data_IF_167134181413
#
_entry.id   IF_167134181413
#
_cell.length_a   1.000
_cell.length_b   1.000
_cell.length_c   1.000
_cell.angle_alpha   90.00
_cell.angle_beta   90.00
_cell.angle_gamma   90.00
#
_symmetry.space_group_name_H-M   'P 1'
#
loop_
_entity.id
_entity.type
_entity.pdbx_description
1 polymer ?
#
# COMPACT_ATOMS: atom_id res chain seq x y z
N UNK A 1 8.44 15.92 -36.20
CA UNK A 1 7.39 16.72 -35.28
C UNK A 1 7.63 16.00 -33.49
N UNK A 2 7.92 16.63 -32.59
CA UNK A 2 7.74 15.86 -31.53
C UNK A 2 6.85 15.67 -30.87
N UNK A 3 6.87 14.52 -30.46
CA UNK A 3 5.73 13.78 -30.14
C UNK A 3 4.79 15.02 -28.54
N UNK A 4 3.91 15.46 -28.58
CA UNK A 4 3.12 16.41 -27.22
C UNK A 4 3.22 15.30 -26.57
N UNK A 5 4.21 16.18 -25.73
CA UNK A 5 4.27 16.22 -24.25
C UNK A 5 2.67 16.09 -24.08
N UNK A 6 1.80 14.87 -22.98
CA UNK A 6 1.14 14.81 -21.95
C UNK A 6 1.22 15.27 -21.31
N UNK A 7 0.32 17.35 -20.88
CA UNK A 7 0.38 17.41 -19.38
C UNK A 7 -0.99 17.08 -19.24
N UNK A 8 -0.86 16.50 -18.11
CA UNK A 8 -1.84 16.23 -17.85
C UNK A 8 -3.19 17.23 -17.12
N UNK A 9 -4.42 17.00 -17.54
CA UNK A 9 -4.97 18.45 -16.75
C UNK A 9 -5.10 18.54 -15.64
N UNK A 10 -4.70 19.65 -15.49
CA UNK A 10 -4.07 20.56 -13.81
C UNK A 10 -5.63 20.25 -13.22
N UNK A 11 -5.07 18.78 -11.79
CA UNK A 11 -6.20 18.25 -11.27
C UNK A 11 -6.60 20.28 -10.76
N UNK A 12 -8.02 19.98 -10.68
CA UNK A 12 -8.08 21.23 -9.44
C UNK A 12 -7.69 20.92 -7.87
N UNK A 13 -6.74 22.04 -7.67
CA UNK A 13 -6.11 21.85 -6.45
C UNK A 13 -7.30 21.63 -5.16
N UNK A 14 -8.52 21.51 -5.43
CA UNK A 14 -9.47 21.65 -4.46
C UNK A 14 -9.49 20.16 -3.75
N UNK A 15 -9.45 19.52 -5.00
CA UNK A 15 -9.24 17.58 -4.60
C UNK A 15 -8.15 17.44 -4.27
N UNK A 16 -6.89 17.50 -4.12
CA UNK A 16 -5.77 17.13 -3.43
C UNK A 16 -5.55 17.34 -2.27
N UNK A 17 -6.06 18.28 -1.48
CA UNK A 17 -6.19 18.60 -0.22
C UNK A 17 -7.59 19.06 0.45
N UNK A 18 -8.54 18.13 0.29
CA UNK A 18 -9.11 18.41 0.85
C UNK A 18 -8.78 17.82 2.71
N UNK A 19 -8.74 19.06 3.51
CA UNK A 19 -8.07 18.66 4.53
C UNK A 19 -8.36 17.36 5.51
N UNK A 20 -8.06 16.10 5.81
CA UNK A 20 -8.63 14.74 6.20
C UNK A 20 -9.25 15.39 7.23
N UNK A 21 -9.89 16.28 8.00
CA UNK A 21 -10.28 17.14 8.70
C UNK A 21 -11.80 17.09 8.67
N UNK A 22 -12.41 17.43 7.40
CA UNK A 22 -13.63 17.68 6.51
C UNK A 22 -15.03 16.47 6.46
N UNK A 23 -14.11 15.03 6.38
CA UNK A 23 -14.40 13.82 6.23
C UNK A 23 -14.67 13.24 8.03
N UNK A 24 -16.02 14.02 8.43
CA UNK A 24 -16.64 13.62 9.46
C UNK A 24 -17.43 12.29 9.27
N UNK A 25 -17.36 11.91 8.20
CA UNK A 25 -18.06 10.33 7.96
C UNK A 25 -17.27 9.94 6.99
N UNK A 26 -16.31 8.82 7.80
CA UNK A 26 -15.46 7.89 6.71
C UNK A 26 -16.51 6.73 6.48
N UNK A 27 -16.57 6.69 5.20
CA UNK A 27 -17.73 5.70 4.28
C UNK A 27 -17.01 4.35 5.27
N UNK A 28 -16.23 3.73 5.49
CA UNK A 28 -15.48 2.96 5.72
C UNK A 28 -15.55 2.38 7.00
N UNK A 29 -15.97 3.54 8.17
CA UNK A 29 -15.94 3.67 9.38
C UNK A 29 -14.64 2.90 9.53
N UNK A 30 -13.70 3.42 9.27
CA UNK A 30 -12.56 2.93 9.76
C UNK A 30 -12.24 3.81 11.29
N UNK A 31 -11.82 2.89 12.61
CA UNK A 31 -11.74 3.36 13.31
C UNK A 31 -11.17 4.53 13.74
N UNK A 32 -11.25 5.66 14.12
CA UNK A 32 -10.55 6.67 14.87
C UNK A 32 -9.16 6.24 15.63
N UNK A 33 -8.81 5.37 15.70
CA UNK A 33 -7.61 5.13 16.22
C UNK A 33 -6.65 5.13 15.43
N UNK A 34 -6.60 4.95 14.09
CA UNK A 34 -5.95 4.97 13.42
C UNK A 34 -5.18 7.23 12.49
N UNK A 35 -4.25 7.01 12.52
CA UNK A 35 -3.59 7.99 12.36
C UNK A 35 -4.35 9.03 10.83
N UNK A 36 -4.67 9.63 10.90
CA UNK A 36 -5.68 10.35 9.04
C UNK A 36 -5.00 9.46 8.18
N UNK A 37 -3.52 10.00 8.42
CA UNK A 37 -2.85 9.36 7.29
C UNK A 37 -2.75 7.67 6.40
N UNK A 38 -2.42 7.71 7.66
CA UNK A 38 -2.35 6.08 7.59
C UNK A 38 -3.24 4.89 7.06
N UNK A 39 -4.73 5.77 7.28
CA UNK A 39 -6.05 4.88 6.66
C UNK A 39 -5.97 5.05 5.25
N UNK A 40 -5.06 6.00 4.14
CA UNK A 40 -5.11 5.62 3.06
C UNK A 40 -4.51 4.26 2.51
N UNK A 41 -3.91 3.86 3.25
CA UNK A 41 -3.21 2.48 3.18
C UNK A 41 -4.63 1.24 2.80
N UNK A 42 -5.35 1.54 3.66
CA UNK A 42 -6.49 0.90 3.47
C UNK A 42 -7.39 0.86 3.06
N UNK A 43 -8.23 2.46 2.46
CA UNK A 43 -9.03 3.28 1.68
C UNK A 43 -8.86 2.85 0.39
N UNK A 44 -9.67 1.96 -0.23
CA UNK A 44 -9.69 1.68 -1.83
C UNK A 44 -10.21 2.64 -2.41
N UNK A 45 -10.69 3.74 -1.70
CA UNK A 45 -11.46 4.60 -2.94
C UNK A 45 -9.81 5.60 -3.20
N UNK A 46 -8.71 5.28 -2.37
CA UNK A 46 -7.84 6.24 -2.68
C UNK A 46 -6.81 5.36 -3.40
N UNK A 47 -5.57 6.01 -3.96
CA UNK A 47 -4.30 5.71 -4.93
C UNK A 47 -2.96 5.36 -3.86
N UNK A 48 -3.38 6.12 -2.78
CA UNK A 48 -1.78 6.19 -2.22
C UNK A 48 -1.56 4.80 -1.51
N UNK A 49 -0.53 4.16 -1.07
CA UNK A 49 -0.32 2.93 -0.51
C UNK A 49 -0.41 1.98 -1.21
N UNK A 50 -0.68 1.92 -2.52
CA UNK A 50 -0.94 0.77 -3.55
C UNK A 50 -0.20 0.28 -4.33
N UNK A 51 -0.45 -0.92 -5.07
CA UNK A 51 0.17 -1.20 -5.88
C UNK A 51 -1.15 -0.95 -7.35
N UNK A 52 -0.25 -0.13 -8.45
CA UNK A 52 -1.77 -0.17 -9.56
C UNK A 52 -0.97 -1.07 -10.85
N UNK A 53 -2.62 -1.44 -11.37
CA UNK A 53 -1.81 -2.04 -12.78
C UNK A 53 -2.78 -1.95 -13.88
N UNK A 54 -2.22 -1.00 -14.94
CA UNK A 54 -2.59 -0.56 -15.91
C UNK A 54 -2.25 -0.97 -17.20
N UNK A 55 -3.29 -1.25 -17.96
CA UNK A 55 -2.57 -1.25 -19.48
C UNK A 55 -2.52 -0.26 -20.42
N UNK A 56 -1.28 -0.27 -20.70
CA UNK A 56 -0.72 1.40 -20.85
C UNK A 56 -0.81 0.94 -23.05
N UNK A 57 -0.90 -0.14 -23.73
CA UNK A 57 -1.52 0.06 -24.81
C UNK A 57 -2.32 0.80 -25.71
N UNK A 58 -2.22 1.54 -26.39
CA UNK A 58 -2.68 3.24 -26.58
C UNK A 58 -4.24 2.35 -27.93
N UNK A 59 -4.29 1.21 -28.26
CA UNK A 59 -5.17 0.35 -28.64
C UNK A 59 -6.37 0.25 -27.90
N UNK A 60 -5.64 -0.06 -26.63
CA UNK A 60 -6.65 -0.49 -25.45
C UNK A 60 -7.37 0.40 -24.38
N UNK A 61 -7.35 1.98 -24.47
CA UNK A 61 -7.99 2.80 -23.73
C UNK A 61 -9.59 3.00 -23.18
N UNK A 62 -9.73 2.53 -22.21
CA UNK A 62 -10.95 3.03 -21.43
C UNK A 62 -11.45 4.35 -21.32
N UNK A 63 -12.84 4.80 -21.95
CA UNK A 63 -13.49 5.56 -22.43
C UNK A 63 -13.52 6.26 -20.74
N UNK A 64 -12.83 6.10 -19.73
CA UNK A 64 -12.82 6.91 -18.41
C UNK A 64 -11.51 7.27 -17.61
N UNK A 65 -10.66 6.65 -18.76
CA UNK A 65 -8.83 6.99 -18.53
C UNK A 65 -8.48 7.01 -19.60
N UNK A 66 -8.02 8.35 -20.38
CA UNK A 66 -7.79 8.49 -21.66
C UNK A 66 -6.00 8.41 -21.41
N UNK A 67 -5.53 7.23 -21.70
CA UNK A 67 -4.47 7.19 -21.88
C UNK A 67 -3.89 6.13 -21.46
N UNK A 68 -4.64 5.18 -20.43
CA UNK A 68 -4.22 3.36 -20.32
C UNK A 68 -6.05 2.63 -19.61
N UNK A 69 -5.41 1.40 -19.95
CA UNK A 69 -7.15 0.71 -20.18
C UNK A 69 -6.96 0.11 -18.70
N UNK A 70 -7.83 -0.46 -17.88
CA UNK A 70 -8.03 -1.23 -16.81
C UNK A 70 -8.30 -2.37 -17.43
N UNK A 71 -7.13 -3.60 -16.62
CA UNK A 71 -6.87 -4.61 -17.27
C UNK A 71 -8.56 -5.55 -16.46
N UNK A 72 -8.94 -6.13 -17.58
CA UNK A 72 -10.42 -7.33 -16.89
C UNK A 72 -10.55 -8.08 -15.48
N UNK A 73 -9.12 -8.29 -14.89
CA UNK A 73 -8.72 -9.06 -14.17
C UNK A 73 -8.49 -8.31 -12.46
N UNK A 74 -8.18 -6.76 -12.99
CA UNK A 74 -8.07 -5.89 -11.77
C UNK A 74 -9.29 -5.94 -10.87
N UNK A 75 -8.69 -6.60 -9.07
CA UNK A 75 -10.18 -6.74 -8.46
C UNK A 75 -11.36 -5.99 -8.28
N UNK A 76 -10.72 -4.51 -8.42
CA UNK A 76 -12.43 -4.00 -8.21
C UNK A 76 -12.51 -3.33 -9.69
N UNK A 77 -11.85 -2.97 -10.96
CA UNK A 77 -12.76 -3.23 -11.80
C UNK A 77 -14.21 -3.12 -12.57
N UNK A 78 -15.02 -1.98 -12.20
CA UNK A 78 -16.30 -1.81 -12.57
C UNK A 78 -17.29 -1.95 -10.97
N UNK A 79 -16.56 -2.29 -9.70
CA UNK A 79 -16.81 -2.19 -8.61
C UNK A 79 -16.64 -0.99 -7.95
N UNK A 80 -17.65 -0.68 -6.62
CA UNK A 80 -17.49 0.61 -6.02
C UNK A 80 -17.26 0.49 -4.82
N UNK A 81 -16.59 -0.38 -4.33
CA UNK A 81 -15.51 -1.23 -3.36
C UNK A 81 -14.35 -1.07 -3.44
N UNK A 82 -13.85 -0.28 -5.04
CA UNK A 82 -12.34 0.66 -4.86
C UNK A 82 -12.09 0.88 -6.35
N UNK A 83 -10.95 1.76 -6.42
CA UNK A 83 -10.63 2.07 -7.62
C UNK A 83 -9.88 1.03 -8.84
N UNK A 84 -11.03 1.18 -9.76
CA UNK A 84 -10.39 -0.14 -10.62
C UNK A 84 -8.76 -0.10 -10.80
N UNK A 85 -8.19 0.47 -11.18
CA UNK A 85 -6.74 0.77 -10.91
C UNK A 85 -5.90 -0.56 -10.07
N UNK A 86 -6.32 -0.37 -8.72
CA UNK A 86 -5.95 -0.62 -7.84
C UNK A 86 -5.28 -2.30 -8.20
N UNK A 87 -4.03 -2.83 -7.81
CA UNK A 87 -4.22 -4.02 -7.77
C UNK A 87 -4.07 -5.07 -6.98
N UNK A 88 -3.05 -4.13 -5.64
CA UNK A 88 -2.57 -4.30 -4.11
C UNK A 88 -2.72 -3.32 -3.42
N UNK A 89 -2.62 -3.37 -1.98
CA UNK A 89 -3.41 -2.16 -0.92
C UNK A 89 -2.62 -2.99 0.24
N UNK A 90 -2.89 -1.98 0.75
CA UNK A 90 -2.32 -1.64 2.20
C UNK A 90 -0.56 -2.24 2.91
N UNK A 91 0.09 -1.05 1.94
CA UNK A 91 1.31 -0.54 1.95
C UNK A 91 2.08 0.95 2.11
N UNK A 92 2.75 0.69 2.95
CA UNK A 92 2.99 2.14 3.97
C UNK A 92 3.92 2.78 2.89
N UNK A 93 4.50 2.66 2.07
CA UNK A 93 5.21 2.80 1.31
C UNK A 93 6.35 1.68 0.33
N UNK A 94 5.80 1.20 -0.62
CA UNK A 94 6.19 -0.06 -1.86
C UNK A 94 7.00 1.30 -2.39
N UNK A 95 8.41 1.00 -2.05
CA UNK A 95 9.74 1.78 -2.52
C UNK A 95 9.98 0.99 -3.64
N UNK A 96 9.99 0.16 -4.40
CA UNK A 96 10.25 -0.84 -4.98
C UNK A 96 9.61 -2.02 -5.86
N UNK A 97 9.57 -2.46 -6.67
CA UNK A 97 8.95 -3.85 -7.09
C UNK A 97 9.85 -4.27 -8.44
N UNK A 98 10.26 -5.56 -8.74
CA UNK A 98 10.40 -6.53 -9.29
C UNK A 98 10.08 -7.84 -9.78
N UNK A 99 10.03 -8.23 -10.46
CA UNK A 99 9.51 -9.25 -11.23
C UNK A 99 10.89 -10.34 -11.25
N UNK A 100 10.08 -11.87 -10.88
CA UNK A 100 11.10 -12.63 -11.19
C UNK A 100 11.44 -13.32 -12.26
N UNK A 101 12.01 -13.13 -12.98
CA UNK A 101 12.53 -13.49 -14.76
C UNK A 101 12.67 -15.01 -15.21
N UNK A 102 13.73 -15.26 -14.38
CA UNK A 102 13.52 -16.59 -14.29
C UNK A 102 12.43 -17.79 -14.16
N UNK A 103 11.94 -17.11 -13.13
CA UNK A 103 10.61 -18.35 -12.71
C UNK A 103 9.46 -18.28 -12.74
N UNK A 104 8.19 -17.43 -12.19
CA UNK A 104 6.90 -17.63 -12.47
C UNK A 104 6.52 -15.89 -12.89
N UNK A 105 7.59 -15.32 -13.15
CA UNK A 105 7.17 -13.77 -13.59
C UNK A 105 6.69 -13.61 -11.76
N UNK A 106 6.78 -13.80 -10.31
CA UNK A 106 6.76 -13.24 -9.14
C UNK A 106 7.15 -11.80 -9.16
N UNK A 107 6.06 -11.55 -8.72
CA UNK A 107 6.54 -9.77 -8.04
C UNK A 107 6.80 -9.63 -6.62
N UNK A 108 8.20 -8.91 -6.61
CA UNK A 108 8.38 -8.89 -5.06
C UNK A 108 8.14 -7.31 -5.20
N UNK A 109 7.99 -6.75 -3.67
CA UNK A 109 7.70 -5.24 -3.59
C UNK A 109 8.54 -5.42 -2.19
N UNK A 110 9.36 -4.28 -1.95
CA UNK A 110 10.16 -3.91 -0.89
C UNK A 110 9.33 -2.89 -0.53
N UNK A 111 9.10 -3.05 1.11
CA UNK A 111 8.36 -2.16 1.85
C UNK A 111 9.35 -1.34 3.01
N UNK A 112 9.10 0.20 3.01
CA UNK A 112 10.05 1.26 3.99
C UNK A 112 9.18 1.19 5.17
N UNK A 113 9.53 0.95 6.50
CA UNK A 113 8.95 1.01 7.06
C UNK A 113 8.89 1.80 8.13
N UNK A 114 7.95 2.80 9.15
CA UNK A 114 7.25 3.29 9.47
C UNK A 114 8.01 3.34 10.45
N UNK A 115 8.27 2.46 11.80
CA UNK A 115 9.14 2.42 12.87
C UNK A 115 9.95 1.44 12.84
N UNK A 116 10.02 -0.02 12.84
CA UNK A 116 10.49 -1.15 13.50
C UNK A 116 10.60 -2.31 12.11
N UNK A 117 9.88 -2.61 11.74
CA UNK A 117 9.60 -3.56 10.23
C UNK A 117 9.55 -3.52 9.10
N UNK A 118 11.41 -3.70 8.43
CA UNK A 118 11.74 -3.40 7.03
C UNK A 118 11.14 -4.41 5.96
N UNK A 119 10.19 -4.80 4.97
CA UNK A 119 9.53 -5.50 4.17
C UNK A 119 9.84 -6.27 3.30
N UNK A 120 9.65 -7.33 2.87
CA UNK A 120 9.74 -8.01 1.42
C UNK A 120 8.43 -8.78 1.25
N UNK A 121 7.61 -8.45 0.20
CA UNK A 121 6.00 -8.85 0.20
C UNK A 121 6.25 -9.92 -1.22
N UNK A 122 5.79 -11.15 -1.37
CA UNK A 122 5.70 -11.52 -2.55
C UNK A 122 4.15 -11.89 -2.61
N UNK A 123 3.92 -10.34 -3.93
CA UNK A 123 2.14 -9.90 -4.39
C UNK A 123 1.98 -10.96 -5.78
N UNK A 124 1.84 -12.03 -5.37
CA UNK A 124 1.54 -13.35 -6.14
C UNK A 124 0.01 -13.64 -6.26
N UNK A 125 -1.07 -12.37 -5.37
CA UNK A 125 -2.55 -12.42 -5.56
C UNK A 125 -2.22 -10.77 -5.01
N UNK A 126 -4.09 -10.16 -6.00
CA UNK A 126 -3.89 -9.04 -5.83
C UNK A 126 -4.88 -9.43 -4.05
N UNK A 127 -4.71 -8.08 -3.44
CA UNK A 127 -5.13 -7.97 -1.90
C UNK A 127 -4.54 -7.21 -1.04
N UNK A 128 -4.77 -7.19 0.42
CA UNK A 128 -4.31 -6.31 1.49
C UNK A 128 -3.16 -6.84 1.76
N UNK A 129 -1.98 -6.36 2.12
CA UNK A 129 -0.97 -6.30 2.72
C UNK A 129 -0.68 -5.43 3.88
N UNK A 130 -1.24 -5.24 4.79
CA UNK A 130 -1.71 -4.74 6.32
C UNK A 130 -1.44 -3.74 7.04
N UNK A 131 -0.58 -2.89 5.86
CA UNK A 131 -0.16 -1.61 6.52
C UNK A 131 -1.59 -0.27 6.57
N UNK A 132 -2.19 -0.17 7.66
CA UNK A 132 -1.31 0.13 9.08
C UNK A 132 -2.07 -0.31 10.13
N UNK A 133 -2.87 -1.20 9.93
CA UNK A 133 -3.33 -2.16 10.86
C UNK A 133 -1.79 -3.13 11.44
N UNK A 134 -1.08 -3.18 10.62
CA UNK A 134 0.44 -4.17 10.88
C UNK A 134 1.61 -3.49 9.94
N UNK A 135 2.84 -3.50 10.79
CA UNK A 135 3.71 -3.28 10.32
C UNK A 135 4.73 -4.77 10.23
N UNK A 136 4.65 -5.42 8.95
CA UNK A 136 4.90 -6.20 8.72
C UNK A 136 4.26 -7.65 9.21
N UNK A 137 4.47 -8.87 10.08
CA UNK A 137 3.52 -9.73 10.90
C UNK A 137 3.04 -9.03 12.01
N UNK A 138 3.52 -8.15 12.57
CA UNK A 138 3.25 -7.43 14.00
C UNK A 138 1.91 -6.28 13.90
N UNK A 139 1.35 -6.53 14.72
CA UNK A 139 0.39 -5.46 14.96
C UNK A 139 0.69 -3.80 15.38
N UNK A 140 0.70 -2.63 14.57
CA UNK A 140 0.83 -1.73 14.38
C UNK A 140 -0.03 -0.87 15.24
N UNK A 141 -0.15 0.71 15.48
CA UNK A 141 -0.51 1.27 16.05
C UNK A 141 0.24 2.90 16.48
N UNK A 142 0.80 3.66 15.47
CA UNK A 142 1.44 4.49 15.33
C UNK A 142 1.78 5.50 16.86
N UNK A 143 0.20 5.65 17.64
CA UNK A 143 0.39 6.48 19.23
C UNK A 143 0.46 5.92 20.03
N UNK A 144 0.66 4.41 19.52
CA UNK A 144 1.34 2.92 20.26
C UNK A 144 2.63 2.07 20.56
N UNK A 145 3.37 3.18 19.15
CA UNK A 145 4.67 2.45 18.51
C UNK A 145 5.11 1.30 19.03
N UNK A 146 5.70 1.84 20.42
CA UNK A 146 6.40 1.25 21.25
C UNK A 146 5.76 0.50 22.16
N UNK A 147 4.49 0.54 22.25
CA UNK A 147 3.82 -0.63 22.91
C UNK A 147 2.41 -1.25 22.13
N UNK A 148 2.45 -1.81 20.92
CA UNK A 148 1.34 -1.78 20.17
C UNK A 148 0.72 -2.92 20.69
N UNK A 149 -0.90 -3.05 20.10
CA UNK A 149 -1.96 -4.39 20.61
C UNK A 149 -0.95 -5.50 20.55
N UNK A 150 -1.36 -6.43 21.05
CA UNK A 150 -1.40 -7.58 21.53
C UNK A 150 -1.87 -8.08 20.10
N UNK A 151 -3.11 -7.63 19.95
CA UNK A 151 -3.82 -8.71 19.27
C UNK A 151 -4.28 -7.48 18.28
N UNK A 152 -4.23 -7.46 16.37
CA UNK A 152 -5.21 -6.72 15.40
C UNK A 152 -5.49 -7.87 14.52
N UNK A 153 -6.35 -7.46 13.67
CA UNK A 153 -7.52 -7.82 12.79
C UNK A 153 -6.28 -8.84 11.92
N UNK A 154 -7.26 -9.64 11.46
CA UNK A 154 -6.57 -10.69 10.58
C UNK A 154 -7.12 -10.13 9.13
N UNK A 155 -7.78 -10.08 8.86
CA UNK A 155 -8.80 -9.80 7.87
C UNK A 155 -8.76 -7.63 7.61
N UNK A 156 -9.38 -7.73 6.44
CA UNK A 156 -9.65 -5.93 6.34
C UNK A 156 -10.66 -5.62 6.43
N UNK A 157 -10.72 -3.92 5.84
CA UNK A 157 -12.07 -3.66 5.66
C UNK A 157 -13.74 -4.49 4.73
N UNK A 158 -12.88 -4.73 3.90
CA UNK A 158 -13.75 -5.92 3.20
C UNK A 158 -14.10 -7.49 3.54
N UNK A 159 -13.05 -8.03 4.22
CA UNK A 159 -13.52 -9.28 5.05
C UNK A 159 -12.11 -9.77 4.25
N UNK A 160 -11.19 -9.33 3.45
CA UNK A 160 -10.67 -10.08 2.78
C UNK A 160 -8.94 -10.64 3.72
N UNK A 161 -8.50 -11.11 3.39
CA UNK A 161 -7.36 -11.49 4.44
C UNK A 161 -5.71 -10.58 4.20
N UNK A 162 -5.22 -10.44 5.27
CA UNK A 162 -4.36 -9.38 5.56
C UNK A 162 -3.13 -10.87 5.31
N UNK A 163 -2.04 -10.02 4.10
CA UNK A 163 -1.24 -11.16 3.91
C UNK A 163 0.12 -10.65 4.19
N UNK A 164 1.08 -11.72 4.59
CA UNK A 164 2.37 -11.44 5.37
C UNK A 164 3.26 -11.02 4.19
N UNK A 165 4.33 -10.31 5.21
CA UNK A 165 6.03 -10.08 3.99
C UNK A 165 6.10 -11.66 3.96
N UNK A 166 7.17 -11.75 2.96
CA UNK A 166 8.10 -13.19 3.02
C UNK A 166 9.16 -13.33 3.30
N UNK A 167 9.61 -11.89 3.35
CA UNK A 167 11.02 -11.35 4.39
C UNK A 167 10.38 -9.91 5.15
N UNK A 168 11.02 -10.29 6.20
CA UNK A 168 11.03 -8.83 7.64
C UNK A 168 12.02 -9.16 8.37
N UNK A 169 12.84 -7.66 8.56
CA UNK A 169 13.76 -7.72 9.41
C UNK A 169 13.58 -6.55 10.34
N UNK A 170 14.46 -6.63 11.74
CA UNK A 170 14.11 -5.05 12.40
C UNK A 170 15.24 -3.97 12.11
N UNK A 171 14.43 -2.99 11.54
CA UNK A 171 15.28 -1.41 11.50
C UNK A 171 16.62 -1.45 12.70
N UNK A 172 17.02 -0.95 12.29
CA UNK A 172 17.93 0.03 13.48
C UNK A 172 17.69 0.73 14.53
N UNK A 173 16.45 1.41 14.13
CA UNK A 173 15.92 2.06 14.78
C UNK A 173 15.32 1.87 16.19
N UNK A 174 14.63 0.26 16.07
CA UNK A 174 14.20 -0.38 16.56
C UNK A 174 15.27 -0.77 17.93
N UNK A 175 16.50 -0.81 17.71
CA UNK A 175 17.45 -0.90 18.96
C UNK A 175 17.65 -0.19 19.82
N UNK A 176 17.25 1.36 19.37
CA UNK A 176 17.89 2.96 19.63
C UNK A 176 16.07 2.60 20.89
N UNK A 177 15.22 2.51 20.78
CA UNK A 177 13.69 3.12 20.93
C UNK A 177 13.32 1.80 21.76
N UNK A 178 13.40 0.48 20.84
CA UNK A 178 12.78 -0.45 22.13
C UNK A 178 13.73 -1.87 22.58
N UNK A 179 13.96 -1.88 23.46
CA UNK A 179 15.38 -2.74 24.35
C UNK A 179 14.41 -4.19 24.01
N UNK A 180 13.19 -4.29 24.29
CA UNK A 180 12.51 -5.65 24.22
C UNK A 180 11.87 -6.24 22.77
N UNK A 181 12.37 -6.35 21.75
CA UNK A 181 12.48 -6.54 20.08
C UNK A 181 13.73 -8.06 20.59
N UNK A 182 13.33 -8.79 19.85
CA UNK A 182 14.33 -10.20 20.55
C UNK A 182 15.21 -10.47 18.97
N UNK A 183 15.14 -9.42 18.33
CA UNK A 183 15.61 -9.36 17.02
C UNK A 183 17.26 -8.10 16.57
N UNK A 184 18.15 -9.04 15.98
CA UNK A 184 19.04 -7.92 15.97
C UNK A 184 18.97 -6.97 14.46
N UNK A 185 18.95 -5.71 14.23
CA UNK A 185 18.69 -4.92 13.38
C UNK A 185 19.62 -5.36 12.26
N UNK A 186 19.12 -5.38 10.82
CA UNK A 186 19.79 -5.77 9.71
C UNK A 186 20.42 -5.12 8.87
N UNK A 187 19.31 -3.56 8.75
CA UNK A 187 19.81 -2.07 7.74
C UNK A 187 18.62 -1.26 8.73
N UNK A 188 18.15 0.10 7.78
CA UNK A 188 17.72 1.54 7.75
C UNK A 188 16.60 1.29 7.19
N UNK A 189 16.10 0.92 5.97
CA UNK A 189 15.45 0.54 5.05
C UNK A 189 15.18 -0.51 3.95
N UNK A 190 14.39 -1.04 3.39
CA UNK A 190 14.49 -1.55 2.37
C UNK A 190 13.92 -0.86 0.76
N UNK A 191 14.87 -0.78 0.59
CA UNK A 191 14.27 0.37 -0.88
C UNK A 191 14.93 -1.08 -2.23
N UNK A 192 15.19 -2.05 -2.20
CA UNK A 192 14.55 -3.26 -3.11
C UNK A 192 15.57 -3.16 -4.05
N UNK A 193 15.48 -4.48 -4.80
CA UNK A 193 16.48 -5.24 -5.83
C UNK A 193 16.21 -4.48 -6.99
N UNK A 194 16.40 -5.29 -7.91
CA UNK A 194 16.24 -5.72 -9.49
C UNK A 194 14.82 -6.14 -9.81
#
# INVERSE_FOLDING_TARGET
>A
GVPDVYVPPKRDEGDAYRHADEIDEDPFKIPKRFHKYDRYAQDTQRLKGKILRLDINPENTDKGHPGYAIPLTNIFRGKSEGRDEIYAWGFRNPFRLSFDRSGNGDMFVSGVAESFWETVYLVDKQGNYGWSVREGRHCYERARAFNPPKDCPKTGLLGEPIRDPVIEYANWSVKRKWSKVDADPMGTANIGGF
#
